data_IF_773141095410
#
_entry.id   IF_773141095410
#
_cell.length_a   1.000
_cell.length_b   1.000
_cell.length_c   1.000
_cell.angle_alpha   90.00
_cell.angle_beta   90.00
_cell.angle_gamma   90.00
#
_symmetry.space_group_name_H-M   'P 1'
#
loop_
_entity.id
_entity.type
_entity.pdbx_description
1 polymer ?
#
# COMPACT_ATOMS: atom_id res chain seq x y z
N UNK A 1 10.85 -1.53 9.27
CA UNK A 1 11.11 -1.65 8.18
C UNK A 1 9.98 -0.90 6.50
N UNK A 2 11.06 -0.01 5.90
CA UNK A 2 10.43 0.66 4.49
C UNK A 2 11.64 -0.27 3.54
N UNK A 3 10.86 -0.63 2.54
CA UNK A 3 11.66 -0.77 1.47
C UNK A 3 11.34 0.55 0.20
N UNK A 4 12.54 1.48 0.03
CA UNK A 4 12.18 2.25 -1.20
C UNK A 4 12.50 1.49 -2.38
N UNK A 5 10.91 1.99 -3.12
CA UNK A 5 10.72 1.34 -5.11
C UNK A 5 11.18 2.57 -5.61
N UNK A 6 11.45 2.33 -6.54
CA UNK A 6 11.48 3.20 -8.28
C UNK A 6 10.16 3.62 -8.66
N UNK A 7 9.11 1.93 -9.15
CA UNK A 7 8.04 3.04 -10.09
C UNK A 7 7.02 2.21 -8.59
N UNK A 8 5.69 3.23 -8.26
CA UNK A 8 4.78 3.14 -7.41
C UNK A 8 4.31 1.87 -7.32
N UNK A 9 3.99 1.11 -8.57
CA UNK A 9 3.50 0.18 -8.82
C UNK A 9 3.83 -1.18 -8.30
N UNK A 10 5.20 -0.87 -7.95
CA UNK A 10 6.08 -2.09 -7.27
C UNK A 10 5.97 -1.98 -5.56
N UNK A 11 5.67 -0.50 -5.40
CA UNK A 11 5.33 -0.18 -4.08
C UNK A 11 3.95 -0.72 -3.68
N UNK A 12 3.07 -0.24 -4.32
CA UNK A 12 1.52 -1.08 -3.96
C UNK A 12 1.52 -2.36 -3.97
N UNK A 13 2.10 -3.34 -5.40
CA UNK A 13 1.91 -4.31 -5.00
C UNK A 13 2.02 -5.38 -3.83
N UNK A 14 3.53 -4.57 -3.42
CA UNK A 14 4.38 -5.28 -1.81
C UNK A 14 3.45 -4.80 -1.08
N UNK A 15 2.94 -3.45 -0.64
CA UNK A 15 1.90 -2.85 0.63
C UNK A 15 0.99 -3.77 0.57
N UNK A 16 0.11 -4.61 -0.67
CA UNK A 16 -0.76 -4.84 -0.54
C UNK A 16 -0.57 -6.35 0.01
N UNK A 17 0.44 -7.21 -0.65
CA UNK A 17 1.17 -8.29 -0.34
C UNK A 17 1.53 -8.77 1.40
N UNK A 18 2.03 -7.54 2.00
CA UNK A 18 2.26 -7.58 3.32
C UNK A 18 0.90 -7.28 4.07
N UNK A 19 -0.03 -6.21 3.43
CA UNK A 19 -1.08 -6.52 4.28
C UNK A 19 -2.43 -7.69 3.95
N UNK A 20 -2.05 -8.25 3.11
CA UNK A 20 -2.92 -9.64 2.76
C UNK A 20 -2.27 -10.83 4.24
N UNK A 21 -1.02 -10.56 4.22
CA UNK A 21 -0.34 -11.73 4.77
C UNK A 21 -0.56 -11.53 6.53
N UNK A 22 -1.10 -9.95 6.90
CA UNK A 22 -1.20 -9.74 8.43
C UNK A 22 -2.57 -9.51 8.54
N UNK A 23 -3.41 -9.80 7.50
CA UNK A 23 -4.83 -9.08 7.47
C UNK A 23 -5.24 -7.93 8.37
N UNK A 24 -4.02 -7.24 7.64
CA UNK A 24 -4.30 -5.49 7.82
C UNK A 24 -4.73 -4.81 6.61
N UNK A 25 -5.35 -3.59 6.77
CA UNK A 25 -5.79 -2.60 5.72
C UNK A 25 -4.70 -1.55 5.35
N UNK A 26 -4.92 -1.43 3.92
CA UNK A 26 -3.98 -0.72 3.71
C UNK A 26 -4.31 0.72 3.01
N UNK A 27 -3.98 1.80 3.12
CA UNK A 27 -4.50 3.11 2.49
C UNK A 27 -3.37 3.50 1.70
N UNK A 28 -3.50 3.93 0.72
CA UNK A 28 -2.68 4.22 -0.57
C UNK A 28 -2.85 5.92 -0.98
N UNK A 29 -2.31 6.84 -0.55
CA UNK A 29 -1.95 8.10 -0.53
C UNK A 29 -1.74 9.25 -2.25
N UNK A 30 -2.23 9.77 -2.69
CA UNK A 30 -1.69 10.76 -3.90
C UNK A 30 -0.50 11.40 -3.31
N UNK A 31 0.08 12.37 -4.41
CA UNK A 31 0.77 13.08 -3.80
C UNK A 31 0.41 15.05 -3.31
N UNK A 32 -0.91 14.71 -3.84
CA UNK A 32 -1.53 16.07 -3.37
C UNK A 32 -1.82 15.62 -1.56
N UNK A 33 -2.08 14.31 -0.87
CA UNK A 33 -1.69 13.70 0.16
C UNK A 33 -3.41 12.96 0.02
N UNK A 34 -4.16 13.31 -0.75
CA UNK A 34 -5.55 12.66 -0.70
C UNK A 34 -5.53 11.30 -0.84
N UNK A 35 -6.48 10.42 -0.38
CA UNK A 35 -6.75 8.75 -0.34
C UNK A 35 -7.22 8.44 -1.65
N UNK A 36 -6.20 7.51 -2.37
CA UNK A 36 -6.64 7.25 -3.65
C UNK A 36 -7.50 5.80 -3.83
N UNK A 37 -6.76 4.86 -2.41
CA UNK A 37 -7.49 3.78 -2.53
C UNK A 37 -7.04 3.35 -1.06
N UNK A 38 -8.18 2.63 -0.35
CA UNK A 38 -8.58 1.97 0.87
C UNK A 38 -8.67 0.18 0.50
N UNK A 39 -8.26 -0.58 0.88
CA UNK A 39 -8.46 -2.06 0.68
C UNK A 39 -8.13 -2.61 1.94
N UNK A 40 -9.34 -3.33 2.68
CA UNK A 40 -9.22 -3.99 3.60
C UNK A 40 -8.90 -5.35 3.65
N UNK A 41 -8.12 -6.39 4.14
CA UNK A 41 -8.41 -7.63 4.20
C UNK A 41 -8.73 -8.55 5.39
N UNK A 42 -9.61 -7.87 6.20
CA UNK A 42 -10.16 -8.55 7.45
C UNK A 42 -10.54 -10.36 7.24
#
# INVERSE_FOLDING_TARGET
ISSKHRKQSTAIRKAKSIAKKRKADVIIHRADGGIRDRISFD
#
